data_IF_654429184063
#
_entry.id   IF_654429184063
#
_cell.length_a   1.000
_cell.length_b   1.000
_cell.length_c   1.000
_cell.angle_alpha   90.00
_cell.angle_beta   90.00
_cell.angle_gamma   90.00
#
_symmetry.space_group_name_H-M   'P 1'
#
loop_
_entity.id
_entity.type
_entity.pdbx_description
1 polymer ?
#
# COMPACT_ATOMS: atom_id res chain seq x y z
N UNK A 1 52.05 55.53 -10.86
CA UNK A 1 51.51 56.25 -12.02
C UNK A 1 50.37 54.48 -12.53
N UNK A 2 49.79 53.91 -11.84
CA UNK A 2 48.05 54.12 -11.98
C UNK A 2 47.39 54.13 -13.09
N UNK A 3 46.64 53.51 -13.09
CA UNK A 3 45.57 53.00 -14.03
C UNK A 3 45.03 52.02 -14.20
N UNK A 4 44.10 51.63 -13.17
CA UNK A 4 43.07 50.62 -13.15
C UNK A 4 41.88 51.29 -14.00
N UNK A 5 40.65 50.32 -14.10
CA UNK A 5 39.67 50.55 -14.67
C UNK A 5 39.05 49.89 -16.10
N UNK A 6 38.45 48.87 -16.08
CA UNK A 6 37.54 48.13 -16.01
C UNK A 6 36.70 48.11 -17.29
N UNK A 7 35.92 46.71 -17.69
CA UNK A 7 34.59 46.43 -18.10
C UNK A 7 34.54 45.07 -18.41
N UNK A 8 34.04 44.22 -17.76
CA UNK A 8 33.04 42.90 -18.01
C UNK A 8 32.74 42.56 -19.11
N UNK A 9 33.00 40.86 -19.43
CA UNK A 9 31.97 40.82 -19.75
C UNK A 9 32.26 39.09 -20.47
N UNK A 10 31.16 37.74 -20.06
CA UNK A 10 30.95 36.61 -20.23
C UNK A 10 31.68 35.34 -19.80
N UNK A 11 31.07 34.21 -19.97
CA UNK A 11 31.51 33.01 -20.74
C UNK A 11 32.19 32.29 -19.58
N UNK A 12 31.57 30.93 -18.84
CA UNK A 12 31.63 29.73 -18.37
C UNK A 12 31.81 28.87 -19.62
N UNK A 13 33.61 29.27 -20.62
CA UNK A 13 33.70 27.89 -21.06
C UNK A 13 34.87 27.21 -20.08
N UNK A 14 34.24 25.75 -20.56
CA UNK A 14 35.24 24.62 -20.09
C UNK A 14 36.20 24.67 -20.82
N UNK A 15 37.17 24.56 -19.90
CA UNK A 15 38.62 24.14 -20.39
C UNK A 15 39.15 22.97 -20.36
N UNK A 16 39.34 22.58 -21.70
CA UNK A 16 39.51 21.10 -22.12
C UNK A 16 41.28 21.24 -21.70
N UNK A 17 41.62 20.10 -20.99
CA UNK A 17 42.75 19.66 -20.92
C UNK A 17 42.86 18.09 -21.14
N UNK A 18 43.06 17.92 -22.64
CA UNK A 18 43.38 16.02 -23.16
C UNK A 18 44.86 16.39 -23.46
N UNK A 19 45.60 15.00 -22.70
CA UNK A 19 46.87 13.91 -22.71
C UNK A 19 46.95 12.92 -21.66
N UNK A 20 46.66 11.90 -22.26
CA UNK A 20 47.45 11.22 -23.35
C UNK A 20 47.13 9.71 -23.44
N UNK A 21 47.59 8.96 -24.45
CA UNK A 21 47.00 7.63 -24.63
C UNK A 21 46.97 6.43 -23.37
N UNK A 22 46.15 5.72 -23.96
CA UNK A 22 45.33 4.27 -24.03
C UNK A 22 46.38 3.41 -22.99
N UNK A 23 45.24 2.89 -21.87
CA UNK A 23 45.42 1.53 -21.23
C UNK A 23 44.68 0.90 -21.05
N UNK A 24 44.13 -0.27 -20.58
CA UNK A 24 42.90 -1.15 -21.11
C UNK A 24 42.63 -0.60 -19.62
N UNK A 25 41.35 0.02 -19.36
CA UNK A 25 40.18 -0.16 -17.97
C UNK A 25 39.07 0.08 -19.02
N UNK A 26 37.89 -0.63 -18.89
CA UNK A 26 36.72 -0.16 -19.05
C UNK A 26 35.93 0.61 -18.38
N UNK A 27 35.56 1.99 -18.17
CA UNK A 27 35.39 3.03 -17.98
C UNK A 27 34.18 2.63 -16.45
N UNK A 28 34.30 2.20 -15.17
CA UNK A 28 33.70 1.95 -14.16
C UNK A 28 32.90 2.73 -14.52
N UNK A 29 31.57 2.34 -14.34
CA UNK A 29 30.16 2.82 -14.84
C UNK A 29 29.96 3.61 -13.36
N UNK A 30 30.24 4.44 -13.11
CA UNK A 30 29.91 5.30 -12.28
C UNK A 30 28.26 6.03 -12.06
N UNK A 31 27.42 4.97 -11.77
CA UNK A 31 25.94 5.38 -11.64
C UNK A 31 25.82 6.00 -10.32
N UNK A 32 25.92 7.74 -10.62
CA UNK A 32 25.18 8.39 -9.58
C UNK A 32 24.44 8.97 -9.95
N UNK A 33 23.34 8.20 -10.29
CA UNK A 33 21.74 8.77 -9.41
C UNK A 33 21.02 7.91 -8.84
N UNK A 34 20.69 8.01 -7.23
CA UNK A 34 19.39 7.25 -6.68
C UNK A 34 18.93 8.35 -5.86
N UNK A 35 17.86 8.91 -7.19
CA UNK A 35 17.00 10.58 -6.80
C UNK A 35 16.02 9.72 -5.92
N UNK A 36 15.27 10.55 -5.55
CA UNK A 36 14.14 10.91 -4.58
C UNK A 36 13.06 9.79 -5.21
N UNK A 37 12.59 8.46 -4.23
CA UNK A 37 11.64 7.76 -4.84
C UNK A 37 10.10 8.49 -3.83
N UNK A 38 9.04 9.09 -4.43
CA UNK A 38 7.97 9.66 -4.37
C UNK A 38 6.78 8.35 -4.32
N UNK A 39 6.25 7.73 -3.39
CA UNK A 39 5.63 6.45 -3.04
C UNK A 39 4.29 7.50 -2.07
N UNK A 40 3.08 7.03 -2.92
CA UNK A 40 2.13 7.21 -2.43
C UNK A 40 0.91 5.61 -2.14
N UNK A 41 0.66 5.35 -0.37
CA UNK A 41 0.52 4.05 0.22
C UNK A 41 -1.13 4.00 0.83
N UNK A 42 -1.85 3.13 0.89
CA UNK A 42 -3.20 3.40 1.57
C UNK A 42 -2.74 3.02 3.46
N UNK A 43 -3.68 4.35 3.88
CA UNK A 43 -2.86 5.01 5.26
C UNK A 43 -3.15 3.82 6.32
N UNK A 44 -4.05 2.33 6.12
CA UNK A 44 -4.35 1.36 7.58
C UNK A 44 -3.13 0.34 6.86
N UNK A 45 -2.79 0.25 5.36
CA UNK A 45 -1.31 -0.57 5.40
C UNK A 45 -0.25 0.18 5.70
N UNK A 46 -0.18 1.35 4.95
CA UNK A 46 0.96 1.30 4.75
C UNK A 46 1.75 2.37 6.09
N UNK A 47 1.10 2.79 7.13
CA UNK A 47 1.64 2.84 8.27
C UNK A 47 1.59 2.05 9.34
N UNK A 48 1.30 0.74 9.43
CA UNK A 48 1.39 -0.55 9.83
C UNK A 48 2.54 -1.84 9.33
N UNK A 49 2.32 -1.58 8.26
CA UNK A 49 2.89 -2.75 7.38
C UNK A 49 4.45 -2.52 6.29
N UNK A 50 4.12 -1.25 5.54
CA UNK A 50 5.15 -0.98 5.00
C UNK A 50 6.52 -0.31 5.61
N UNK A 51 6.36 0.63 6.77
CA UNK A 51 7.56 1.07 7.39
C UNK A 51 8.63 0.08 7.48
N UNK A 52 8.95 -0.81 8.24
CA UNK A 52 9.82 -1.61 8.18
C UNK A 52 10.61 -1.93 6.96
N UNK A 53 9.71 -2.00 6.02
CA UNK A 53 10.38 -2.47 4.53
C UNK A 53 10.99 -1.65 3.96
N UNK A 54 10.29 -0.42 4.09
CA UNK A 54 11.21 0.91 3.52
C UNK A 54 12.32 1.55 4.43
N UNK A 55 12.02 1.17 5.48
CA UNK A 55 13.26 1.20 6.04
C UNK A 55 14.47 0.66 6.14
N UNK A 56 14.52 -0.91 5.47
CA UNK A 56 15.10 -1.86 4.99
C UNK A 56 15.67 -1.36 3.68
N UNK A 57 14.69 -0.80 2.40
CA UNK A 57 14.81 -0.24 1.55
C UNK A 57 16.06 1.07 1.46
N UNK A 58 15.61 1.91 2.00
CA UNK A 58 16.89 2.94 2.65
C UNK A 58 18.05 2.54 3.30
N UNK A 59 18.08 1.00 4.10
CA UNK A 59 19.74 0.61 4.41
C UNK A 59 20.67 0.39 3.25
N UNK A 60 19.61 -0.58 2.63
CA UNK A 60 20.31 -1.40 1.03
C UNK A 60 20.40 -0.67 -0.14
N UNK A 61 19.91 0.55 0.03
CA UNK A 61 20.04 1.69 -1.07
C UNK A 61 20.55 3.37 -0.27
N UNK A 62 22.07 3.69 0.57
CA UNK A 62 21.63 4.90 1.18
C UNK A 62 21.69 5.85 0.01
N UNK A 63 22.17 6.07 -1.30
CA UNK A 63 21.27 7.34 -2.13
C UNK A 63 19.69 7.37 -1.99
N UNK A 64 19.09 6.77 -2.04
CA UNK A 64 17.79 6.19 -2.23
C UNK A 64 17.52 7.18 -1.65
N UNK A 65 16.80 8.34 -1.51
CA UNK A 65 15.56 9.11 -0.70
C UNK A 65 14.05 8.97 -0.89
N UNK A 66 13.83 8.00 -0.37
CA UNK A 66 12.35 7.94 0.28
C UNK A 66 11.42 9.21 0.82
N UNK A 67 10.29 9.27 -0.04
CA UNK A 67 9.35 10.29 0.11
C UNK A 67 8.23 9.76 0.06
N UNK A 68 7.51 9.20 1.42
CA UNK A 68 6.33 8.42 1.45
C UNK A 68 5.03 9.40 1.94
N UNK A 69 4.09 9.06 1.24
CA UNK A 69 2.40 9.51 1.61
C UNK A 69 1.41 8.44 1.76
N UNK A 70 0.75 8.82 2.93
CA UNK A 70 -0.04 7.88 2.96
C UNK A 70 -1.91 8.09 3.63
N UNK A 71 -2.29 8.07 2.46
CA UNK A 71 -3.89 8.40 2.39
C UNK A 71 -4.94 7.07 1.24
N UNK A 72 -5.69 7.25 1.95
CA UNK A 72 -6.95 6.25 1.20
C UNK A 72 -7.73 7.13 -0.07
N UNK A 73 -7.47 8.07 0.19
CA UNK A 73 -7.52 8.54 -1.22
C UNK A 73 -7.14 8.32 -2.56
N UNK A 74 -7.54 8.72 -3.85
CA UNK A 74 -7.21 8.06 -4.85
C UNK A 74 -6.35 9.41 -5.06
N UNK A 75 -5.22 9.24 -5.08
CA UNK A 75 -3.81 10.35 -5.71
C UNK A 75 -3.99 10.26 -7.35
N UNK A 76 -3.69 11.30 -7.72
CA UNK A 76 -2.93 11.54 -9.37
C UNK A 76 -1.64 11.13 -9.25
N UNK A 77 -1.11 10.33 -10.07
CA UNK A 77 0.44 10.18 -9.74
C UNK A 77 1.08 10.87 -10.23
N UNK A 78 0.38 11.40 -11.66
CA UNK A 78 1.02 12.40 -12.74
C UNK A 78 1.16 13.84 -12.29
N UNK A 79 0.12 13.75 -12.17
CA UNK A 79 -0.38 15.39 -11.40
C UNK A 79 0.33 15.62 -10.32
N UNK A 80 0.71 14.85 -9.28
CA UNK A 80 1.10 14.87 -7.98
C UNK A 80 2.62 14.60 -7.68
N UNK A 81 3.04 14.06 -8.83
CA UNK A 81 4.67 13.81 -9.13
C UNK A 81 4.88 12.52 -8.16
N UNK A 82 3.86 11.53 -7.97
CA UNK A 82 4.88 10.24 -7.52
C UNK A 82 5.58 9.32 -8.46
N UNK A 83 6.08 8.45 -7.84
CA UNK A 83 7.00 7.89 -8.94
C UNK A 83 5.91 6.33 -9.27
N UNK A 84 5.13 6.10 -8.08
CA UNK A 84 4.21 5.17 -7.71
C UNK A 84 3.32 5.14 -6.38
N UNK A 85 2.11 4.19 -6.72
CA UNK A 85 1.83 3.81 -5.48
C UNK A 85 1.41 2.51 -5.43
N UNK A 86 1.61 2.03 -3.58
CA UNK A 86 0.84 0.77 -3.16
C UNK A 86 -0.62 0.98 -3.31
N UNK A 87 -1.82 -0.19 -3.53
CA UNK A 87 -3.25 0.09 -3.85
C UNK A 87 -3.47 -1.99 -3.03
N UNK A 88 -4.60 -1.56 -2.48
CA UNK A 88 -5.39 -2.59 -1.92
C UNK A 88 -6.77 -2.58 -2.63
N UNK A 89 -6.84 -3.91 -2.95
CA UNK A 89 -8.63 -3.99 -2.92
C UNK A 89 -8.65 -4.56 -4.55
N UNK A 90 -9.73 -4.55 -5.58
CA UNK A 90 -9.90 -5.39 -6.15
C UNK A 90 -9.62 -3.93 -7.32
N UNK A 91 -8.72 -4.52 -8.60
CA UNK A 91 -8.28 -3.25 -9.25
C UNK A 91 -9.03 -3.14 -10.49
N UNK A 92 -9.77 -1.99 -10.53
CA UNK A 92 -10.99 -2.01 -11.46
C UNK A 92 -9.67 -1.49 -12.63
N UNK A 93 -10.30 -2.12 -14.07
CA UNK A 93 -9.39 -1.51 -15.11
C UNK A 93 -8.86 -0.20 -15.19
N UNK A 94 -7.90 0.02 -15.48
CA UNK A 94 -7.17 1.63 -15.25
C UNK A 94 -5.96 1.79 -16.36
N UNK A 95 -5.81 2.46 -17.03
CA UNK A 95 -4.38 2.49 -17.63
C UNK A 95 -3.24 2.71 -17.46
N UNK A 96 -3.29 2.57 -15.54
CA UNK A 96 -2.06 2.42 -15.16
C UNK A 96 -1.12 1.11 -14.88
N UNK A 97 -0.29 1.06 -15.04
CA UNK A 97 0.77 -0.67 -15.11
C UNK A 97 0.86 -1.10 -14.16
N UNK A 98 0.35 -2.04 -13.32
CA UNK A 98 0.01 -2.75 -12.06
C UNK A 98 1.19 -4.15 -11.58
N UNK A 99 1.46 -4.51 -10.38
CA UNK A 99 2.34 -5.58 -10.20
C UNK A 99 1.72 -5.82 -8.99
N UNK A 100 0.83 -6.85 -8.79
CA UNK A 100 0.54 -7.78 -7.99
C UNK A 100 1.85 -7.90 -7.16
N UNK A 101 1.67 -8.03 -5.54
CA UNK A 101 2.93 -8.08 -4.73
C UNK A 101 2.04 -9.04 -3.80
N UNK A 102 0.70 -8.80 -3.19
CA UNK A 102 0.32 -10.60 -2.16
C UNK A 102 -1.47 -10.10 -2.39
N UNK A 103 -1.68 -11.42 -1.99
CA UNK A 103 -3.26 -11.40 -1.75
C UNK A 103 -3.63 -11.56 -0.34
N UNK A 104 -4.64 -10.79 0.21
CA UNK A 104 -5.17 -10.86 1.53
C UNK A 104 -6.75 -11.57 1.29
N UNK A 105 -7.12 -11.80 2.55
CA UNK A 105 -8.75 -11.85 2.59
C UNK A 105 -9.40 -10.82 3.70
N UNK A 106 -10.47 -10.53 2.94
CA UNK A 106 -11.07 -9.84 3.94
C UNK A 106 -12.27 -10.81 5.04
N UNK A 107 -12.64 -10.56 6.55
CA UNK A 107 -13.42 -11.17 7.12
C UNK A 107 -14.19 -10.15 7.95
N UNK A 108 -15.39 -10.74 8.41
CA UNK A 108 -16.46 -10.07 9.04
C UNK A 108 -15.90 -10.40 10.98
N UNK A 109 -16.35 -9.48 11.18
CA UNK A 109 -15.68 -9.13 12.89
C UNK A 109 -17.17 -8.46 13.51
N UNK A 110 -16.79 -8.67 14.73
CA UNK A 110 -17.04 -7.80 15.86
C UNK A 110 -16.16 -8.22 17.36
N UNK A 111 -16.91 -6.93 18.33
CA UNK A 111 -16.11 -7.33 19.65
C UNK A 111 -17.33 -8.12 20.74
N UNK A 112 -16.64 -8.93 21.36
CA UNK A 112 -16.99 -9.99 22.46
C UNK A 112 -18.14 -9.36 22.99
N UNK A 113 -17.92 -7.89 23.42
CA UNK A 113 -18.84 -7.02 24.17
C UNK A 113 -20.24 -6.75 23.10
N UNK A 114 -20.17 -6.30 21.81
CA UNK A 114 -20.90 -6.49 20.80
C UNK A 114 -21.68 -7.60 20.99
N UNK A 115 -21.57 -9.08 20.53
CA UNK A 115 -22.09 -10.46 20.41
C UNK A 115 -22.49 -10.33 21.38
N UNK A 116 -22.38 -10.21 22.73
CA UNK A 116 -22.91 -10.29 24.17
C UNK A 116 -24.29 -9.43 24.17
N UNK A 117 -23.95 -8.03 23.39
CA UNK A 117 -25.55 -6.85 23.48
C UNK A 117 -26.54 -7.46 23.12
N UNK A 118 -25.77 -7.83 21.37
CA UNK A 118 -26.60 -7.99 20.38
C UNK A 118 -26.90 -9.63 20.01
N UNK A 119 -26.59 -10.31 20.26
CA UNK A 119 -26.22 -12.02 19.42
C UNK A 119 -25.14 -12.08 18.64
N UNK A 120 -24.90 -13.57 18.33
CA UNK A 120 -24.19 -13.87 17.15
C UNK A 120 -24.86 -14.03 15.43
N UNK A 121 -24.86 -13.05 14.74
CA UNK A 121 -25.32 -13.48 13.13
C UNK A 121 -25.47 -14.81 12.95
N UNK A 122 -26.23 -15.79 12.86
CA UNK A 122 -26.10 -17.08 11.90
C UNK A 122 -26.40 -17.14 10.93
N UNK A 123 -26.43 -16.24 9.94
CA UNK A 123 -26.42 -15.73 8.00
C UNK A 123 -26.63 -14.90 7.95
N UNK A 124 -26.17 -14.55 6.73
CA UNK A 124 -26.31 -13.18 5.84
C UNK A 124 -26.66 -12.54 5.99
N UNK A 125 -28.92 -13.05 6.28
CA UNK A 125 -29.79 -12.17 6.63
C UNK A 125 -30.03 -11.64 7.66
N UNK A 126 -29.07 -11.85 8.86
CA UNK A 126 -28.89 -11.34 9.96
C UNK A 126 -28.32 -10.31 9.93
N UNK A 127 -27.59 -10.13 9.11
CA UNK A 127 -26.96 -8.52 9.18
C UNK A 127 -27.65 -7.52 9.16
N UNK A 128 -28.51 -7.76 8.59
CA UNK A 128 -29.84 -6.56 8.01
C UNK A 128 -30.25 -6.24 9.76
N UNK A 129 -30.13 -6.76 11.05
CA UNK A 129 -30.60 -7.07 12.25
C UNK A 129 -29.61 -6.23 13.19
N UNK A 130 -28.03 -6.33 12.85
CA UNK A 130 -26.86 -6.06 13.36
C UNK A 130 -26.26 -4.25 12.84
N UNK A 131 -25.46 -3.74 14.09
CA UNK A 131 -25.01 -2.36 13.36
C UNK A 131 -24.02 -2.69 12.81
N UNK A 132 -23.24 -1.95 11.87
CA UNK A 132 -22.21 -2.11 11.17
C UNK A 132 -21.71 -1.05 11.26
N UNK A 133 -19.70 -1.12 11.36
CA UNK A 133 -19.51 -0.26 11.23
C UNK A 133 -18.17 -0.29 9.43
N UNK A 134 -18.60 1.13 9.17
CA UNK A 134 -18.06 0.75 7.82
C UNK A 134 -17.28 1.77 6.95
N UNK A 135 -16.87 1.90 5.68
CA UNK A 135 -16.29 3.23 5.08
C UNK A 135 -17.48 3.52 4.47
N UNK A 136 -17.69 4.74 4.00
CA UNK A 136 -18.80 5.54 3.40
C UNK A 136 -18.89 5.05 1.92
N UNK A 137 -20.11 4.13 2.02
CA UNK A 137 -20.82 3.77 0.29
C UNK A 137 -20.32 2.46 0.67
N UNK A 138 -19.50 1.59 1.74
CA UNK A 138 -19.12 0.18 1.51
C UNK A 138 -20.23 -0.28 1.22
N UNK A 139 -19.63 -1.71 0.34
CA UNK A 139 -20.20 -2.76 0.19
C UNK A 139 -19.63 -4.32 0.63
N UNK A 140 -20.23 -5.07 1.15
CA UNK A 140 -19.56 -6.23 1.51
C UNK A 140 -19.81 -7.35 0.61
N UNK A 141 -18.83 -7.85 -0.60
CA UNK A 141 -18.67 -8.88 -1.21
C UNK A 141 -18.78 -9.91 -0.18
N UNK A 142 -19.36 -11.11 -0.34
CA UNK A 142 -19.30 -12.65 0.42
C UNK A 142 -19.60 -13.46 -0.28
N UNK A 143 -19.11 -14.35 -0.34
CA UNK A 143 -18.88 -15.79 -0.99
C UNK A 143 -19.98 -16.70 -0.07
N UNK A 144 -20.66 -17.63 -1.12
CA UNK A 144 -21.34 -18.41 -0.48
C UNK A 144 -21.54 -19.17 -1.13
N UNK A 145 -20.20 -20.34 -1.67
CA UNK A 145 -19.95 -21.25 -2.37
C UNK A 145 -19.66 -20.57 -3.82
N UNK A 146 -20.27 -20.80 -5.05
CA UNK A 146 -19.92 -20.50 -5.85
C UNK A 146 -20.50 -18.70 -6.30
N UNK A 147 -21.20 -18.68 -5.11
CA UNK A 147 -21.95 -17.27 -5.35
C UNK A 147 -21.74 -16.32 -4.90
N UNK A 148 -21.59 -14.84 -5.43
CA UNK A 148 -21.23 -13.67 -4.75
C UNK A 148 -22.13 -13.21 -4.33
N UNK A 149 -22.56 -12.81 -2.98
CA UNK A 149 -23.76 -12.37 -2.70
C UNK A 149 -22.95 -11.17 -2.09
N UNK A 150 -23.62 -9.87 -2.58
CA UNK A 150 -23.56 -8.33 -1.80
C UNK A 150 -24.42 -8.21 -0.82
N UNK A 151 -23.68 -8.15 0.16
CA UNK A 151 -24.37 -7.28 1.27
C UNK A 151 -24.21 -5.53 1.60
N UNK A 152 -25.48 -4.75 1.75
CA UNK A 152 -25.34 -3.20 1.81
C UNK A 152 -25.59 -3.12 3.60
N UNK A 153 -24.29 -3.51 4.19
CA UNK A 153 -24.16 -3.04 5.80
C UNK A 153 -25.04 -1.78 6.20
N UNK A 154 -25.95 -1.75 7.21
CA UNK A 154 -26.38 -0.70 7.75
C UNK A 154 -25.86 -0.21 8.92
N UNK A 155 -25.61 1.03 9.70
CA UNK A 155 -24.84 1.06 10.85
C UNK A 155 -25.00 2.58 10.79
N UNK A 156 -24.10 3.35 12.33
CA UNK A 156 -24.64 4.64 12.81
C UNK A 156 -22.98 5.07 13.09
N UNK A 157 -21.80 4.36 12.42
CA UNK A 157 -20.52 4.41 12.36
C UNK A 157 -20.33 4.35 10.85
N UNK A 158 -19.50 5.68 10.22
CA UNK A 158 -18.84 5.28 8.90
C UNK A 158 -17.34 6.47 9.03
N UNK A 159 -16.65 5.48 8.42
CA UNK A 159 -14.82 6.63 8.58
C UNK A 159 -14.39 5.88 7.04
N UNK A 160 -13.30 6.78 7.04
CA UNK A 160 -12.71 7.03 5.21
C UNK A 160 -11.87 6.22 5.85
N UNK A 161 -11.20 5.45 6.11
CA UNK A 161 -10.29 4.52 6.59
C UNK A 161 -10.49 2.96 7.59
N UNK A 162 -9.83 2.21 7.19
CA UNK A 162 -9.73 0.92 8.24
C UNK A 162 -9.04 1.24 9.11
N UNK A 163 -8.51 1.71 9.84
CA UNK A 163 -8.27 1.96 11.22
C UNK A 163 -8.97 2.31 12.34
N UNK A 164 -9.89 3.53 11.44
CA UNK A 164 -11.01 3.84 12.28
C UNK A 164 -11.84 3.12 12.44
N UNK A 165 -12.30 2.42 11.91
CA UNK A 165 -13.60 1.24 11.26
C UNK A 165 -13.25 0.38 12.71
N UNK A 166 -11.87 -0.39 12.72
CA UNK A 166 -11.35 -1.25 13.24
C UNK A 166 -11.40 -0.69 14.75
N UNK A 167 -11.06 0.67 15.10
CA UNK A 167 -10.96 0.81 16.81
C UNK A 167 -12.91 0.82 16.88
N UNK A 168 -14.10 1.29 16.08
CA UNK A 168 -15.33 1.24 16.52
C UNK A 168 -15.59 -0.10 16.57
N UNK A 169 -14.80 -1.37 15.79
CA UNK A 169 -15.52 -2.17 16.01
C UNK A 169 -15.01 -2.85 17.63
N UNK A 170 -13.83 -2.55 17.72
CA UNK A 170 -13.27 -2.80 18.64
C UNK A 170 -13.88 -2.22 20.67
N UNK A 171 -14.01 -1.02 19.98
CA UNK A 171 -14.77 -0.61 21.38
C UNK A 171 -16.67 -1.30 20.65
N UNK A 172 -16.96 -1.90 20.34
CA UNK A 172 -18.35 -2.78 20.02
C UNK A 172 -19.45 -1.52 19.52
N UNK A 173 -19.26 -0.88 18.81
CA UNK A 173 -19.63 -0.25 18.03
C UNK A 173 -21.14 -0.47 17.13
N UNK A 174 -20.41 -1.82 16.49
CA UNK A 174 -20.89 -2.68 15.55
C UNK A 174 -20.34 -3.68 14.89
N UNK A 175 -20.35 -4.62 13.80
CA UNK A 175 -19.47 -5.03 12.88
C UNK A 175 -19.08 -4.55 11.78
N UNK A 176 -17.65 -5.11 11.58
CA UNK A 176 -16.83 -4.62 10.18
C UNK A 176 -16.55 -6.00 9.65
N UNK A 177 -16.24 -5.72 8.23
CA UNK A 177 -15.39 -6.18 7.49
C UNK A 177 -14.47 -5.59 6.90
N UNK A 178 -12.90 -6.37 7.35
CA UNK A 178 -12.13 -5.55 7.20
C UNK A 178 -11.29 -6.67 6.96
N UNK A 179 -9.65 -6.13 6.14
CA UNK A 179 -8.71 -6.93 5.99
C UNK A 179 -8.25 -8.24 7.19
N UNK A 180 -7.22 -9.25 6.71
CA UNK A 180 -7.06 -10.08 7.39
C UNK A 180 -6.07 -9.33 8.32
N UNK A 181 -4.83 -8.12 7.86
CA UNK A 181 -4.05 -7.41 8.39
C UNK A 181 -4.57 -6.59 9.33
N UNK A 182 -5.46 -6.24 9.07
CA UNK A 182 -5.36 -5.61 10.32
C UNK A 182 -6.31 -6.39 11.42
N UNK A 183 -7.01 -7.37 11.11
CA UNK A 183 -7.82 -7.69 12.60
C UNK A 183 -7.18 -8.82 12.61
N UNK A 184 -5.79 -9.54 12.52
CA UNK A 184 -5.04 -11.14 12.84
C UNK A 184 -4.71 -10.99 14.50
N UNK A 185 -3.96 -9.73 14.72
CA UNK A 185 -3.60 -9.35 16.02
C UNK A 185 -5.13 -9.86 17.42
N UNK A 186 -5.79 -8.96 16.37
CA UNK A 186 -7.01 -8.16 17.53
C UNK A 186 -7.66 -9.62 17.79
N UNK A 187 -7.58 -10.27 16.47
CA UNK A 187 -8.73 -11.49 17.07
C UNK A 187 -7.50 -13.12 17.53
N UNK A 188 -6.44 -12.87 17.48
CA UNK A 188 -5.65 -13.63 18.03
C UNK A 188 -5.64 -13.45 19.66
N UNK A 189 -5.66 -12.22 20.26
CA UNK A 189 -6.29 -11.91 21.58
C UNK A 189 -7.40 -11.69 21.71
N UNK A 190 -8.26 -11.90 20.91
CA UNK A 190 -9.52 -12.37 21.55
C UNK A 190 -10.25 -11.18 21.58
N UNK A 191 -10.22 -10.10 21.45
CA UNK A 191 -10.84 -8.44 21.51
C UNK A 191 -11.67 -8.34 19.88
N UNK A 192 -11.34 -9.25 19.45
CA UNK A 192 -12.17 -9.48 17.96
C UNK A 192 -12.46 -10.66 18.08
N UNK A 193 -13.81 -11.16 17.31
CA UNK A 193 -14.22 -12.65 17.49
C UNK A 193 -14.77 -12.54 15.63
N UNK A 194 -14.38 -13.19 14.68
CA UNK A 194 -14.46 -13.51 13.24
C UNK A 194 -16.06 -13.99 13.66
N UNK A 195 -16.53 -13.45 12.67
CA UNK A 195 -18.18 -13.83 12.34
C UNK A 195 -18.80 -14.65 10.89
N UNK A 196 -19.47 -15.48 10.82
CA UNK A 196 -19.98 -16.01 10.09
C UNK A 196 -18.99 -16.72 8.86
N UNK A 197 -18.30 -17.32 9.12
CA UNK A 197 -16.94 -18.11 9.00
C UNK A 197 -16.53 -19.09 7.68
N UNK A 198 -18.24 -19.85 7.55
CA UNK A 198 -18.39 -20.43 6.68
C UNK A 198 -18.34 -19.72 4.99
N UNK A 199 -19.00 -18.12 5.06
CA UNK A 199 -18.83 -17.51 4.32
C UNK A 199 -17.44 -16.97 4.17
N UNK A 200 -17.19 -16.54 2.59
CA UNK A 200 -15.88 -16.37 2.81
C UNK A 200 -15.84 -14.50 1.85
N UNK A 201 -14.95 -13.93 1.90
CA UNK A 201 -14.41 -12.77 0.80
C UNK A 201 -13.65 -12.97 -0.12
N UNK A 202 -14.42 -12.12 -1.36
CA UNK A 202 -13.27 -12.46 -2.93
C UNK A 202 -11.85 -11.78 -2.06
N UNK A 203 -11.05 -12.78 -2.60
CA UNK A 203 -9.72 -12.14 -2.73
C UNK A 203 -9.13 -10.62 -3.15
N UNK A 204 -8.31 -9.81 -2.14
CA UNK A 204 -8.01 -8.71 -2.63
C UNK A 204 -6.40 -8.69 -2.54
N UNK A 205 -6.00 -8.32 -3.54
CA UNK A 205 -4.72 -7.27 -3.82
C UNK A 205 -4.02 -6.53 -3.05
N UNK A 206 -2.53 -6.64 -3.04
CA UNK A 206 -2.19 -5.81 -2.98
C UNK A 206 -1.04 -5.50 -4.58
N UNK A 207 -1.22 -4.26 -4.73
CA UNK A 207 -0.73 -3.69 -6.02
C UNK A 207 0.32 -2.71 -6.44
N UNK A 208 1.55 -3.03 -6.91
CA UNK A 208 2.20 -1.52 -7.24
C UNK A 208 1.65 -0.88 -8.38
N UNK A 209 1.23 0.01 -8.44
CA UNK A 209 1.22 0.85 -9.77
C UNK A 209 1.61 2.52 -9.77
N UNK A 210 2.00 2.58 -11.24
CA UNK A 210 2.97 3.39 -11.92
C UNK A 210 2.45 4.00 -12.83
N UNK A 211 3.01 5.51 -13.13
CA UNK A 211 2.33 6.30 -14.59
C UNK A 211 3.00 5.23 -15.36
N UNK A 212 1.79 5.54 -16.85
CA UNK A 212 2.26 4.46 -18.44
C UNK A 212 3.89 4.73 -18.53
N UNK A 213 4.33 3.84 -18.45
CA UNK A 213 5.55 4.23 -19.38
C UNK A 213 6.22 2.44 -19.89
N UNK A 214 6.95 2.27 -20.56
CA UNK A 214 7.39 0.48 -21.26
C UNK A 214 7.99 -0.20 -20.22
N UNK A 215 9.19 1.05 -19.31
CA UNK A 215 9.59 -0.12 -18.25
C UNK A 215 9.49 0.68 -16.68
N UNK A 216 9.70 0.03 -15.72
CA UNK A 216 9.63 0.61 -14.09
C UNK A 216 10.83 1.34 -14.24
N UNK A 217 10.84 2.97 -13.49
CA UNK A 217 12.54 3.27 -13.56
C UNK A 217 12.59 2.58 -12.20
N UNK A 218 14.71 2.60 -11.82
CA UNK A 218 15.60 1.88 -11.17
C UNK A 218 14.63 1.83 -9.99
N UNK A 219 14.52 2.82 -9.28
CA UNK A 219 14.19 3.02 -8.47
C UNK A 219 12.44 1.97 -7.78
N UNK A 220 11.63 2.52 -8.72
CA UNK A 220 10.68 1.39 -8.49
C UNK A 220 10.69 0.27 -8.62
N UNK A 221 11.97 -0.44 -9.26
CA UNK A 221 12.37 -1.58 -9.58
C UNK A 221 12.60 -2.45 -8.14
N UNK A 222 13.62 -1.78 -7.76
CA UNK A 222 14.23 -2.00 -6.18
C UNK A 222 12.70 -1.99 -4.94
N UNK A 223 12.02 -0.72 -5.34
CA UNK A 223 10.79 -1.35 -4.35
C UNK A 223 10.18 -2.44 -4.69
N UNK A 224 9.51 -2.69 -6.10
CA UNK A 224 8.92 -3.71 -5.78
C UNK A 224 9.44 -5.39 -5.85
N UNK A 225 11.00 -4.90 -6.18
CA UNK A 225 11.67 -6.36 -5.66
C UNK A 225 12.01 -6.58 -3.96
N UNK A 226 12.00 -5.72 -3.07
CA UNK A 226 11.83 -5.69 -1.83
C UNK A 226 10.44 -6.08 -1.16
N UNK A 227 9.54 -5.66 -1.71
CA UNK A 227 8.34 -5.92 -1.65
C UNK A 227 8.07 -7.11 -1.83
N UNK A 228 8.16 -8.10 -2.81
CA UNK A 228 8.23 -9.45 -2.96
C UNK A 228 9.02 -10.29 -2.09
N UNK A 229 10.30 -9.97 -1.80
CA UNK A 229 11.18 -10.23 -0.79
C UNK A 229 10.48 -10.36 0.21
N UNK A 230 9.64 -9.32 1.28
CA UNK A 230 9.03 -9.57 2.34
C UNK A 230 7.74 -10.26 2.26
N UNK A 231 6.76 -10.18 1.09
CA UNK A 231 5.21 -10.72 0.97
C UNK A 231 5.68 -12.19 0.30
N UNK A 232 6.70 -12.24 -0.94
CA UNK A 232 6.51 -13.31 -1.56
C UNK A 232 6.53 -14.71 -1.43
N UNK A 233 7.43 -14.43 0.33
CA UNK A 233 7.58 -16.31 0.24
C UNK A 233 6.61 -16.80 0.80
N UNK A 234 5.57 -15.98 1.40
CA UNK A 234 4.29 -16.89 1.91
C UNK A 234 3.73 -18.02 0.68
N UNK A 235 3.89 -17.42 -0.36
CA UNK A 235 2.50 -18.20 -1.25
C UNK A 235 3.38 -19.40 -1.68
N UNK A 236 4.89 -20.20 -1.12
CA UNK A 236 5.42 -21.69 -1.04
C UNK A 236 5.04 -22.73 -0.18
N UNK A 237 4.84 -22.60 0.78
CA UNK A 237 3.86 -23.64 1.82
C UNK A 237 2.47 -23.79 1.19
N UNK A 238 2.75 -25.11 0.52
CA UNK A 238 1.27 -25.73 0.15
C UNK A 238 1.79 -26.73 1.22
N UNK A 239 0.54 -26.97 2.33
CA UNK A 239 -0.27 -27.22 3.39
C UNK A 239 -0.09 -28.88 2.45
N UNK A 240 0.63 -29.56 3.08
CA UNK A 240 0.48 -31.34 2.75
C UNK A 240 -0.47 -31.74 3.92
#
# INVERSE_FOLDING_TARGET
>A
MAHAVDQAIGGAGARLAVLGAADKTAPAIVYFDIGQLRIAAPLSFGITRLPPIFAELARRHPLLHLDTSYSDCFVDLVGEGFDCATRLGMLRDSSLITRRIRAFRGRLVASPAYIAAHGTPQSLTDLAHHQAVTRKGEVWPILDGDKTVTVRPRGRFAADNGEAVLAAALAGVGMAALPDFLTETHVAAGSLVPLLERYTTPELGMFVVRPPGAFPSRKVRVLIDILLEYFGEAAGRKSG
#
